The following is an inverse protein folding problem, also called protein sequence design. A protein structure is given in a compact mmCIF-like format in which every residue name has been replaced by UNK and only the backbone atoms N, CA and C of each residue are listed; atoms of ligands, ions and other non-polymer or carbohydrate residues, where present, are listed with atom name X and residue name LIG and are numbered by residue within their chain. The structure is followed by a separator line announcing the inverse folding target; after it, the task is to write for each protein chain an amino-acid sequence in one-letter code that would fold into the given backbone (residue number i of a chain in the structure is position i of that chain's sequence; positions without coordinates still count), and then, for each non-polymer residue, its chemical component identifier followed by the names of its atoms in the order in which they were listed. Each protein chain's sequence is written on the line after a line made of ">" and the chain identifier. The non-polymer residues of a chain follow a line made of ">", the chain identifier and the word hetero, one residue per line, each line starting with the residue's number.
data_IF_608227659471
#
_entry.id   IF_608227659471
#
_cell.length_a   1.000
_cell.length_b   1.000
_cell.length_c   1.000
_cell.angle_alpha   90.00
_cell.angle_beta   90.00
_cell.angle_gamma   90.00
#
_symmetry.space_group_name_H-M   'P 1'
#
loop_
_entity.id
_entity.type
_entity.pdbx_description
1 polymer ?
#
# COMPACT_ATOMS: atom_id res chain seq x y z
N UNK A 1 -43.39 1.12 -26.88
CA UNK A 1 -42.15 0.88 -27.17
C UNK A 1 -41.44 2.50 -27.07
N UNK A 2 -41.46 3.47 -28.20
CA UNK A 2 -40.80 4.80 -28.44
C UNK A 2 -41.11 5.36 -27.24
N UNK A 3 -41.50 5.68 -26.28
CA UNK A 3 -42.08 6.46 -25.25
C UNK A 3 -40.84 6.31 -24.31
N UNK A 4 -39.85 5.41 -24.24
CA UNK A 4 -39.09 4.81 -23.37
C UNK A 4 -37.72 5.60 -23.94
N UNK A 5 -37.26 5.95 -25.26
CA UNK A 5 -36.44 6.74 -25.24
C UNK A 5 -36.53 8.39 -24.91
N UNK A 6 -37.78 8.83 -24.13
CA UNK A 6 -37.59 10.23 -24.02
C UNK A 6 -37.37 9.91 -22.47
N UNK A 7 -37.28 8.98 -21.70
CA UNK A 7 -36.86 8.95 -20.57
C UNK A 7 -35.51 8.82 -20.25
N UNK A 8 -34.23 9.01 -21.51
CA UNK A 8 -32.86 8.83 -21.59
C UNK A 8 -32.39 9.96 -21.04
N UNK A 9 -32.94 11.21 -20.99
CA UNK A 9 -32.51 12.27 -20.38
C UNK A 9 -32.94 12.68 -18.85
N UNK A 10 -34.10 11.80 -18.40
CA UNK A 10 -34.06 11.47 -17.10
C UNK A 10 -33.26 10.22 -16.30
N UNK A 11 -32.94 9.53 -17.29
CA UNK A 11 -31.91 8.84 -16.73
C UNK A 11 -30.68 8.99 -16.43
N UNK A 12 -30.36 9.42 -17.32
CA UNK A 12 -29.01 10.55 -17.37
C UNK A 12 -28.86 11.41 -16.62
N UNK A 13 -29.86 11.82 -16.12
CA UNK A 13 -30.28 13.13 -14.68
C UNK A 13 -29.50 11.99 -13.36
N UNK A 14 -29.99 10.94 -13.59
CA UNK A 14 -30.09 9.84 -12.01
C UNK A 14 -28.53 9.32 -11.94
N UNK A 15 -28.67 7.97 -13.14
CA UNK A 15 -27.13 7.44 -13.00
C UNK A 15 -26.99 7.40 -14.59
N UNK A 16 -25.87 8.24 -14.64
CA UNK A 16 -24.81 8.34 -16.31
C UNK A 16 -24.70 7.03 -17.14
N UNK A 17 -24.08 5.97 -16.11
CA UNK A 17 -23.59 4.38 -16.35
C UNK A 17 -24.69 3.71 -17.31
N UNK A 18 -25.96 3.70 -16.50
CA UNK A 18 -27.00 3.07 -16.46
C UNK A 18 -27.67 3.37 -17.75
N UNK A 19 -27.66 4.90 -17.93
CA UNK A 19 -28.31 5.77 -19.75
C UNK A 19 -27.27 5.31 -20.73
N UNK A 20 -25.92 5.20 -20.43
CA UNK A 20 -24.89 4.77 -21.24
C UNK A 20 -25.00 3.12 -21.84
N UNK A 21 -25.26 2.17 -20.88
CA UNK A 21 -25.49 0.76 -21.24
C UNK A 21 -26.71 0.83 -21.69
N UNK A 22 -27.97 1.34 -21.64
CA UNK A 22 -29.13 1.14 -22.17
C UNK A 22 -29.14 2.02 -23.75
N UNK A 23 -28.59 3.04 -23.81
CA UNK A 23 -27.86 3.43 -25.33
C UNK A 23 -27.14 2.88 -25.96
N UNK A 24 -25.90 2.23 -25.31
CA UNK A 24 -25.51 1.02 -26.23
C UNK A 24 -26.08 0.05 -26.59
N UNK A 25 -26.84 -0.50 -25.78
CA UNK A 25 -27.93 -1.92 -26.28
C UNK A 25 -28.75 -1.43 -26.84
N UNK A 26 -29.32 -0.25 -26.91
CA UNK A 26 -30.49 0.33 -28.01
C UNK A 26 -29.77 0.05 -29.42
N UNK A 27 -28.84 1.08 -29.41
CA UNK A 27 -27.95 1.07 -30.94
C UNK A 27 -27.52 -0.11 -31.27
N UNK A 28 -26.73 -1.28 -30.54
CA UNK A 28 -26.52 -2.58 -30.34
C UNK A 28 -27.80 -3.49 -31.29
N UNK A 29 -28.78 -3.03 -30.31
CA UNK A 29 -29.83 -3.62 -31.41
C UNK A 29 -30.11 -3.43 -32.39
N UNK A 30 -30.42 -1.96 -32.68
CA UNK A 30 -30.42 -1.62 -34.32
C UNK A 30 -29.88 -1.99 -35.18
N UNK A 31 -28.53 -2.11 -34.80
CA UNK A 31 -27.30 -2.84 -35.72
C UNK A 31 -27.12 -3.96 -36.61
N UNK A 32 -26.69 -4.58 -35.08
CA UNK A 32 -26.44 -6.16 -35.35
C UNK A 32 -27.87 -6.99 -34.98
N UNK A 33 -29.32 -6.38 -34.92
CA UNK A 33 -30.40 -7.14 -34.74
C UNK A 33 -30.50 -7.94 -33.38
N UNK A 34 -31.68 -8.35 -32.72
CA UNK A 34 -31.78 -7.70 -31.33
C UNK A 34 -31.00 -9.19 -30.76
N UNK A 35 -30.92 -10.78 -30.89
CA UNK A 35 -30.33 -11.60 -30.20
C UNK A 35 -28.62 -10.50 -30.45
N UNK A 36 -27.81 -10.52 -30.87
CA UNK A 36 -26.18 -10.08 -30.83
C UNK A 36 -26.42 -9.06 -29.91
N UNK A 37 -27.73 -7.56 -30.36
CA UNK A 37 -27.61 -6.33 -29.57
C UNK A 37 -27.78 -6.48 -28.12
N UNK A 38 -28.75 -7.42 -27.76
CA UNK A 38 -28.67 -8.02 -26.31
C UNK A 38 -27.46 -8.56 -25.86
N UNK A 39 -26.79 -9.60 -26.51
CA UNK A 39 -25.78 -10.50 -25.88
C UNK A 39 -24.81 -9.20 -25.73
N UNK A 40 -24.20 -8.17 -26.94
CA UNK A 40 -23.18 -6.69 -26.71
C UNK A 40 -23.84 -5.99 -25.34
N UNK A 41 -24.91 -5.72 -25.24
CA UNK A 41 -25.12 -5.40 -24.04
C UNK A 41 -24.78 -5.85 -23.05
N UNK A 42 -25.34 -7.39 -22.90
CA UNK A 42 -24.73 -7.93 -21.49
C UNK A 42 -23.65 -8.03 -21.29
N UNK A 43 -22.71 -8.10 -22.15
CA UNK A 43 -21.09 -7.78 -21.84
C UNK A 43 -20.86 -6.60 -21.18
N UNK A 44 -21.58 -5.49 -22.04
CA UNK A 44 -20.71 -4.26 -21.15
C UNK A 44 -21.54 -3.63 -20.41
N UNK A 45 -22.37 -4.26 -19.91
CA UNK A 45 -23.16 -4.15 -18.63
C UNK A 45 -22.21 -5.03 -17.34
N UNK A 46 -21.70 -6.29 -18.05
CA UNK A 46 -20.74 -6.94 -16.92
C UNK A 46 -18.78 -6.11 -17.09
N UNK A 47 -18.99 -5.96 -17.86
CA UNK A 47 -17.23 -4.81 -17.94
C UNK A 47 -17.89 -3.53 -17.10
N UNK A 48 -18.64 -2.97 -17.17
CA UNK A 48 -18.92 -1.80 -16.60
C UNK A 48 -19.38 -2.28 -14.84
N UNK A 49 -19.78 -3.07 -14.62
CA UNK A 49 -19.84 -3.50 -13.05
C UNK A 49 -18.73 -4.58 -12.27
N UNK A 50 -17.71 -4.67 -13.45
CA UNK A 50 -16.29 -4.81 -12.62
C UNK A 50 -15.60 -3.66 -12.70
N UNK A 51 -15.51 -2.86 -13.84
CA UNK A 51 -14.45 -1.71 -13.71
C UNK A 51 -15.03 -0.88 -12.66
N UNK A 52 -16.57 -0.57 -12.70
CA UNK A 52 -16.91 0.41 -10.95
C UNK A 52 -16.86 -0.29 -10.28
N UNK A 53 -16.06 -1.82 -10.10
CA UNK A 53 -15.67 -2.45 -8.82
C UNK A 53 -14.11 -2.72 -8.64
N UNK A 54 -13.91 -2.08 -9.78
CA UNK A 54 -11.97 -2.13 -9.62
C UNK A 54 -11.51 -0.76 -9.03
N UNK A 55 -12.32 0.44 -8.89
CA UNK A 55 -11.74 1.99 -9.03
C UNK A 55 -13.16 2.32 -7.89
N UNK A 56 -12.68 1.78 -6.52
CA UNK A 56 -13.91 2.16 -5.55
C UNK A 56 -13.45 3.97 -5.15
N UNK A 57 -14.55 4.82 -4.59
CA UNK A 57 -14.21 5.93 -4.45
C UNK A 57 -13.78 5.34 -2.69
N UNK A 58 -12.16 6.14 -2.63
CA UNK A 58 -11.13 5.83 -1.45
C UNK A 58 -10.65 7.50 -1.32
N UNK A 59 -11.11 7.90 0.09
CA UNK A 59 -10.90 9.34 0.75
C UNK A 59 -10.36 9.22 2.06
N UNK A 60 -9.52 10.86 2.01
CA UNK A 60 -9.01 11.07 3.25
C UNK A 60 -9.81 11.80 4.28
N UNK A 61 -10.38 10.72 5.69
CA UNK A 61 -11.09 12.10 6.57
C UNK A 61 -10.73 12.92 7.30
N UNK A 62 -11.31 14.20 7.50
CA UNK A 62 -10.71 14.96 8.56
C UNK A 62 -12.31 15.15 9.40
N UNK A 63 -11.33 15.75 10.66
CA UNK A 63 -12.67 15.92 11.57
C UNK A 63 -13.10 17.39 11.25
N UNK A 64 -14.35 17.80 11.55
CA UNK A 64 -14.96 18.96 11.88
C UNK A 64 -14.93 19.69 13.63
N UNK A 65 -13.86 20.41 13.47
CA UNK A 65 -13.98 21.32 14.92
C UNK A 65 -14.63 21.47 15.84
N UNK A 66 -14.47 20.64 17.05
CA UNK A 66 -14.92 20.78 18.53
C UNK A 66 -16.57 20.03 18.17
N UNK A 67 -16.37 18.72 17.19
CA UNK A 67 -17.52 17.81 17.20
C UNK A 67 -16.87 16.12 16.98
N UNK A 68 -17.39 15.19 16.64
CA UNK A 68 -16.81 13.76 16.61
C UNK A 68 -17.54 13.32 15.10
N UNK A 69 -17.42 14.23 14.77
CA UNK A 69 -18.04 14.05 13.26
C UNK A 69 -16.30 14.26 11.97
N UNK A 70 -16.04 12.83 11.28
CA UNK A 70 -15.24 12.74 10.38
C UNK A 70 -16.16 13.12 8.88
N UNK A 71 -15.62 13.78 8.03
CA UNK A 71 -15.99 13.80 6.47
C UNK A 71 -14.84 14.19 5.87
N UNK A 72 -15.28 13.52 4.42
CA UNK A 72 -14.36 13.70 2.97
C UNK A 72 -13.65 15.06 3.25
N UNK A 73 -12.22 14.96 3.04
CA UNK A 73 -11.97 16.47 3.22
C UNK A 73 -11.86 17.69 2.09
N UNK A 74 -12.22 16.62 0.74
CA UNK A 74 -12.72 17.02 -0.33
C UNK A 74 -14.19 17.68 -0.28
N UNK A 75 -14.52 17.08 -0.24
CA UNK A 75 -16.18 17.37 0.05
C UNK A 75 -16.88 18.91 0.46
N UNK A 76 -15.58 18.76 2.13
CA UNK A 76 -16.26 19.90 3.28
C UNK A 76 -15.00 20.92 3.04
N UNK A 77 -15.48 22.21 3.23
CA UNK A 77 -14.14 22.96 3.41
C UNK A 77 -13.99 23.61 4.95
N UNK A 78 -14.79 22.91 5.74
CA UNK A 78 -14.68 23.18 7.22
C UNK A 78 -13.78 21.91 7.93
N UNK A 79 -13.70 21.16 7.42
CA UNK A 79 -13.18 19.77 7.97
C UNK A 79 -11.49 19.38 7.50
N UNK A 80 -10.72 19.34 8.94
CA UNK A 80 -9.41 19.73 8.51
C UNK A 80 -8.88 18.43 9.48
N UNK A 81 -7.41 17.84 9.13
CA UNK A 81 -6.89 16.49 9.33
C UNK A 81 -5.99 16.81 10.79
N UNK A 82 -6.10 15.97 11.62
CA UNK A 82 -5.42 16.00 12.83
C UNK A 82 -4.19 15.74 12.61
N UNK A 83 -3.47 16.77 13.21
CA UNK A 83 -1.91 16.50 13.09
C UNK A 83 -1.52 15.14 13.33
N UNK A 84 -0.72 14.60 13.05
CA UNK A 84 -0.33 13.42 13.23
C UNK A 84 -0.91 12.12 13.10
N UNK A 85 -2.20 12.41 12.47
CA UNK A 85 -2.94 11.19 12.37
C UNK A 85 -3.65 11.10 10.93
N UNK A 86 -3.44 10.00 10.07
CA UNK A 86 -3.97 10.41 8.55
C UNK A 86 -5.19 9.24 8.74
N UNK A 87 -6.25 9.35 8.28
CA UNK A 87 -7.48 9.15 8.27
C UNK A 87 -8.05 8.40 6.91
N UNK A 88 -7.92 7.27 6.46
CA UNK A 88 -8.04 6.51 5.14
C UNK A 88 -9.39 5.57 4.88
N UNK A 89 -10.47 6.22 3.99
CA UNK A 89 -11.44 5.53 3.97
C UNK A 89 -11.65 4.79 3.31
N UNK A 90 -12.19 3.45 2.64
CA UNK A 90 -12.05 3.07 1.47
C UNK A 90 -14.13 2.39 1.73
N UNK A 91 -14.69 2.94 0.49
CA UNK A 91 -16.02 2.40 0.42
C UNK A 91 -16.41 1.46 -0.22
N UNK A 92 -15.58 0.07 0.03
CA UNK A 92 -15.55 -0.92 -1.28
C UNK A 92 -14.98 -2.54 -0.27
N UNK A 93 -15.28 -3.20 -1.26
CA UNK A 93 -14.67 -4.41 -0.62
C UNK A 93 -12.68 -4.10 -1.03
N UNK A 94 -12.47 -4.86 -0.40
CA UNK A 94 -10.57 -4.90 -1.30
C UNK A 94 -10.51 -6.31 -1.11
N UNK A 95 -10.07 -6.47 -2.81
CA UNK A 95 -9.54 -7.59 -3.15
C UNK A 95 -8.32 -7.88 -4.17
N UNK A 96 -7.75 -9.21 -4.56
CA UNK A 96 -7.13 -9.01 -5.76
C UNK A 96 -6.76 -7.71 -6.47
N UNK A 97 -8.15 -7.91 -7.40
CA UNK A 97 -8.07 -6.62 -8.52
C UNK A 97 -8.23 -5.24 -8.57
N UNK A 98 -8.54 -4.32 -6.88
CA UNK A 98 -8.56 -3.38 -6.82
C UNK A 98 -7.38 -2.85 -5.38
N UNK A 99 -6.56 -3.58 -5.01
CA UNK A 99 -6.01 -3.62 -4.26
C UNK A 99 -4.52 -2.62 -4.58
N UNK A 100 -4.04 -2.48 -5.88
CA UNK A 100 -3.28 -1.37 -6.49
C UNK A 100 -3.68 -0.19 -7.05
N UNK A 101 -5.00 0.18 -6.72
CA UNK A 101 -5.64 1.14 -7.03
C UNK A 101 -5.77 1.84 -5.58
N UNK A 102 -6.26 0.98 -4.37
CA UNK A 102 -6.08 1.05 -2.84
C UNK A 102 -4.74 1.46 -2.81
N UNK A 103 -3.67 0.80 -3.05
CA UNK A 103 -2.25 1.22 -2.43
C UNK A 103 -1.74 2.48 -2.96
N UNK A 104 -2.19 2.71 -4.39
CA UNK A 104 -1.99 4.43 -5.16
C UNK A 104 -2.69 5.06 -4.31
N UNK A 105 -3.70 5.00 -4.20
CA UNK A 105 -4.71 5.97 -3.35
C UNK A 105 -4.38 6.09 -2.13
N UNK A 106 -3.78 5.43 -0.86
CA UNK A 106 -3.39 5.69 0.49
C UNK A 106 -2.27 6.27 0.04
N UNK A 107 -1.34 5.92 -0.50
CA UNK A 107 0.17 5.91 -1.10
C UNK A 107 -0.50 8.31 -1.52
N UNK A 108 -1.22 8.00 -1.87
CA UNK A 108 -1.32 9.71 -2.53
C UNK A 108 -1.94 10.39 -1.25
N UNK A 109 -2.73 9.94 -0.20
CA UNK A 109 -2.89 10.52 1.06
C UNK A 109 -1.58 10.71 2.57
N UNK A 110 -0.98 9.37 2.17
CA UNK A 110 -0.02 9.47 3.13
C UNK A 110 1.35 10.47 2.64
N UNK A 111 1.03 10.76 1.10
CA UNK A 111 2.57 10.99 0.60
C UNK A 111 3.88 10.15 1.08
N UNK A 112 3.96 8.77 1.44
CA UNK A 112 5.09 8.04 1.43
C UNK A 112 4.44 6.70 0.66
N UNK A 113 5.67 5.78 0.09
CA UNK A 113 5.41 4.81 -0.40
C UNK A 113 6.09 3.55 0.82
N UNK A 114 4.61 3.02 0.79
CA UNK A 114 4.91 1.82 1.84
C UNK A 114 5.71 0.62 1.73
N UNK A 115 6.12 0.39 0.24
CA UNK A 115 6.67 -0.61 0.23
C UNK A 115 8.60 -0.12 0.23
N UNK A 116 8.49 1.07 -0.27
CA UNK A 116 9.81 1.88 -0.23
C UNK A 116 10.76 2.29 1.55
N UNK A 117 9.85 2.62 2.22
CA UNK A 117 10.14 2.44 3.11
C UNK A 117 10.63 1.38 4.38
N UNK A 118 9.92 0.34 4.23
CA UNK A 118 10.05 -0.78 4.47
C UNK A 118 11.43 -1.66 3.83
N UNK A 119 11.25 -1.33 2.69
CA UNK A 119 12.79 -2.08 2.17
C UNK A 119 14.19 -1.49 2.26
N UNK A 120 14.00 0.09 2.71
CA UNK A 120 14.74 1.26 3.17
C UNK A 120 15.19 0.86 4.75
N UNK A 121 14.15 0.42 5.80
CA UNK A 121 14.07 0.15 6.80
C UNK A 121 15.12 -0.59 7.04
N UNK A 122 14.47 -2.21 5.96
CA UNK A 122 14.92 -3.60 6.35
C UNK A 122 16.64 -3.77 6.25
N UNK A 123 16.53 -2.52 5.26
CA UNK A 123 18.22 -2.57 4.72
C UNK A 123 19.14 -2.40 5.86
N UNK A 124 18.94 -1.40 6.26
CA UNK A 124 19.36 -0.18 7.68
C UNK A 124 19.36 -1.15 8.91
N UNK A 125 18.20 -1.55 9.16
CA UNK A 125 18.44 -2.72 9.98
C UNK A 125 19.33 -4.18 10.13
N UNK A 126 19.65 -4.42 8.53
CA UNK A 126 20.11 -5.16 8.33
C UNK A 126 21.79 -5.00 8.60
N UNK A 127 21.98 -3.67 8.06
CA UNK A 127 23.34 -3.26 8.49
C UNK A 127 23.89 -2.60 9.32
N UNK A 128 22.85 -2.25 10.73
CA UNK A 128 23.10 -1.99 12.11
C UNK A 128 23.31 -3.72 12.26
N UNK A 129 22.58 -4.81 11.97
CA UNK A 129 22.67 -6.19 12.38
C UNK A 129 24.38 -6.54 12.38
N UNK A 130 24.99 -6.20 10.66
CA UNK A 130 26.20 -6.44 10.70
C UNK A 130 27.32 -5.64 11.35
N UNK A 131 27.31 -4.70 11.54
CA UNK A 131 27.95 -3.90 12.17
C UNK A 131 27.75 -4.76 13.73
N UNK A 132 26.69 -5.00 14.40
CA UNK A 132 26.85 -5.19 15.53
C UNK A 132 27.52 -6.87 15.69
N UNK A 133 27.64 -7.63 14.62
CA UNK A 133 28.02 -8.72 14.39
C UNK A 133 29.17 -8.69 14.54
N UNK A 134 29.90 -7.59 13.40
CA UNK A 134 31.58 -7.17 13.47
C UNK A 134 32.09 -6.69 14.61
N UNK A 135 30.99 -6.26 15.78
CA UNK A 135 32.51 -5.98 16.89
C UNK A 135 32.19 -4.14 16.99
N UNK A 136 31.66 -3.56 15.63
CA UNK A 136 31.83 -2.26 15.42
C UNK A 136 30.54 -1.19 15.97
N UNK A 137 29.65 -1.71 16.54
CA UNK A 137 28.65 -1.30 17.37
C UNK A 137 28.03 -1.86 18.68
N UNK A 138 27.62 -1.12 19.36
CA UNK A 138 26.77 -2.07 20.94
C UNK A 138 25.79 -1.35 21.10
N UNK A 139 25.10 -2.74 20.87
CA UNK A 139 23.03 -2.35 21.19
C UNK A 139 22.89 -2.30 23.02
N UNK A 140 22.80 -1.32 22.97
CA UNK A 140 22.11 -0.68 24.31
C UNK A 140 20.63 -1.00 24.53
N UNK A 141 20.06 -1.09 25.88
CA UNK A 141 18.45 -1.19 25.87
C UNK A 141 17.78 -0.14 25.77
N UNK A 142 18.42 1.48 25.55
CA UNK A 142 17.69 2.55 25.05
C UNK A 142 17.88 3.00 24.10
N UNK A 143 18.15 2.75 23.72
CA UNK A 143 18.61 3.10 21.52
C UNK A 143 20.09 3.23 21.60
N UNK A 144 20.12 2.99 20.44
CA UNK A 144 21.87 3.12 19.60
C UNK A 144 22.69 4.29 20.20
N UNK A 145 23.99 4.43 20.74
CA UNK A 145 24.90 5.30 20.12
C UNK A 145 26.15 4.64 21.45
N UNK A 146 27.24 4.51 20.24
CA UNK A 146 28.18 4.89 20.97
C UNK A 146 29.33 3.74 19.84
N UNK A 147 29.53 4.51 18.61
CA UNK A 147 30.70 4.39 17.97
C UNK A 147 31.86 4.15 18.57
N UNK A 148 32.69 3.98 19.11
CA UNK A 148 34.11 3.22 19.51
C UNK A 148 35.12 4.16 18.16
N UNK A 149 35.59 5.38 18.38
CA UNK A 149 36.43 6.32 17.31
C UNK A 149 37.57 5.15 16.85
N UNK A 150 37.51 4.75 15.55
CA UNK A 150 38.57 4.36 15.00
C UNK A 150 38.57 5.47 13.69
N UNK A 151 39.21 6.52 13.20
CA UNK A 151 39.02 6.92 12.22
C UNK A 151 39.94 5.80 10.99
N UNK A 152 39.71 5.75 9.79
CA UNK A 152 40.49 6.08 8.47
C UNK A 152 40.01 5.40 7.25
N UNK A 153 39.54 6.73 6.45
CA UNK A 153 39.83 6.25 4.72
C UNK A 153 39.76 4.75 4.06
N UNK A 154 38.93 5.03 2.83
CA UNK A 154 39.17 3.82 2.34
C UNK A 154 37.62 3.29 1.58
N UNK A 155 36.80 3.78 0.61
CA UNK A 155 35.82 3.20 -0.13
C UNK A 155 36.14 2.23 -1.16
N UNK A 156 36.68 1.03 -1.17
CA UNK A 156 36.74 0.46 -2.51
C UNK A 156 35.36 -0.40 -2.72
N UNK A 157 34.65 -0.43 -3.70
CA UNK A 157 33.35 -1.39 -3.56
C UNK A 157 33.88 -2.74 -4.79
N UNK A 158 33.97 -3.84 -3.82
CA UNK A 158 34.32 -5.35 -4.76
C UNK A 158 33.52 -6.30 -4.28
N UNK A 159 33.44 -6.80 -5.03
CA UNK A 159 32.61 -8.30 -5.10
C UNK A 159 33.41 -9.45 -4.74
N UNK A 160 32.82 -10.60 -3.25
CA UNK A 160 33.05 -11.96 -3.69
C UNK A 160 31.96 -12.21 -2.12
N UNK A 161 31.19 -13.07 -2.44
CA UNK A 161 31.27 -14.13 -1.56
C UNK A 161 32.41 -14.96 -1.28
N UNK A 162 32.58 -15.12 0.05
CA UNK A 162 33.43 -16.17 0.56
C UNK A 162 33.85 -16.55 1.98
N UNK A 163 33.21 -17.92 2.51
CA UNK A 163 33.14 -18.15 3.59
C UNK A 163 33.89 -17.86 5.06
N UNK A 164 33.31 -17.59 6.23
CA UNK A 164 34.37 -17.66 7.05
C UNK A 164 33.19 -17.67 8.60
N UNK A 165 33.20 -18.91 9.11
CA UNK A 165 33.38 -19.52 10.93
C UNK A 165 32.43 -19.10 11.46
N UNK A 166 31.58 -20.21 11.81
CA UNK A 166 30.94 -20.20 13.57
C UNK A 166 31.86 -20.05 14.43
N UNK A 167 31.86 -18.27 14.63
CA UNK A 167 32.22 -18.01 16.28
C UNK A 167 31.23 -17.72 17.09
N UNK A 168 31.18 -18.35 18.10
CA UNK A 168 30.09 -18.42 19.34
C UNK A 168 30.06 -16.80 19.80
N UNK A 169 28.80 -15.90 19.52
CA UNK A 169 28.55 -15.05 20.62
C UNK A 169 26.89 -15.01 21.45
N UNK A 170 26.87 -15.16 22.13
CA UNK A 170 25.16 -15.64 23.03
C UNK A 170 24.47 -14.77 22.41
N UNK A 171 22.93 -15.86 21.98
CA UNK A 171 21.71 -15.23 21.45
C UNK A 171 21.02 -14.93 22.40
N UNK A 172 21.59 -13.61 22.97
CA UNK A 172 20.94 -13.00 24.32
C UNK A 172 19.90 -11.93 22.58
N UNK A 173 18.42 -12.08 22.39
CA UNK A 173 17.63 -11.63 21.64
C UNK A 173 17.68 -10.29 22.14
N UNK A 174 18.47 -8.97 22.23
CA UNK A 174 18.35 -7.76 22.13
C UNK A 174 17.39 -6.82 21.60
N UNK A 175 16.41 -7.10 21.67
CA UNK A 175 15.38 -5.67 21.09
C UNK A 175 15.91 -4.70 20.70
N UNK A 176 16.47 -4.65 19.53
CA UNK A 176 17.10 -3.60 18.68
C UNK A 176 16.30 -2.12 18.42
N UNK A 177 15.76 -1.65 19.22
CA UNK A 177 14.94 -0.09 19.12
C UNK A 177 15.75 0.54 18.45
N UNK A 178 14.99 1.14 16.78
CA UNK A 178 15.77 2.00 16.15
C UNK A 178 15.05 3.29 16.12
N UNK A 179 15.30 4.79 16.19
CA UNK A 179 14.72 5.80 16.03
C UNK A 179 14.71 6.05 14.87
N UNK A 180 13.92 5.88 13.84
CA UNK A 180 13.87 6.33 12.40
C UNK A 180 13.85 8.29 11.94
N UNK A 181 13.68 8.45 13.33
CA UNK A 181 13.74 9.96 13.02
C UNK A 181 15.12 10.68 13.33
N UNK A 182 16.05 10.37 13.91
CA UNK A 182 16.98 9.99 13.99
C UNK A 182 17.72 9.74 13.03
N UNK A 183 19.52 10.29 13.31
CA UNK A 183 20.40 9.93 12.32
C UNK A 183 21.27 9.07 12.43
N UNK A 184 20.94 7.61 11.33
CA UNK A 184 20.94 6.23 11.80
C UNK A 184 22.75 6.46 11.23
N UNK A 185 23.31 5.05 12.21
CA UNK A 185 24.62 5.44 12.42
C UNK A 185 25.07 4.68 10.76
N UNK A 186 24.35 4.30 9.55
CA UNK A 186 24.09 3.93 8.42
C UNK A 186 24.10 5.06 7.82
N UNK A 187 25.10 4.82 5.84
CA UNK A 187 24.52 5.60 5.12
C UNK A 187 23.13 5.41 4.24
N UNK A 188 21.96 5.23 4.97
CA UNK A 188 20.98 4.59 4.37
C UNK A 188 19.64 5.82 4.71
N UNK A 189 19.60 6.56 3.73
CA UNK A 189 18.85 7.55 3.75
C UNK A 189 17.27 7.19 3.79
N UNK A 190 16.48 6.79 4.84
CA UNK A 190 15.09 6.45 5.36
C UNK A 190 14.08 7.68 4.93
N UNK A 191 12.95 7.86 4.16
CA UNK A 191 12.04 8.54 4.24
C UNK A 191 11.24 8.70 5.52
N UNK A 192 11.16 10.16 5.60
CA UNK A 192 10.38 10.37 6.74
C UNK A 192 9.04 10.13 6.81
N UNK A 193 8.49 9.73 7.71
CA UNK A 193 6.68 9.85 7.75
C UNK A 193 6.64 11.00 8.69
N UNK A 194 5.47 11.63 8.17
CA UNK A 194 5.39 13.11 8.70
C UNK A 194 3.92 12.57 9.85
N UNK A 195 3.23 11.03 10.26
CA UNK A 195 2.22 10.89 10.98
C UNK A 195 2.97 9.56 11.63
N UNK A 196 2.29 9.74 12.70
CA UNK A 196 2.69 8.75 13.55
C UNK A 196 1.29 7.09 14.13
N UNK A 197 -0.17 7.86 13.61
CA UNK A 197 -1.06 6.55 13.04
C UNK A 197 -1.87 6.83 12.09
N UNK A 198 -1.70 5.94 11.17
CA UNK A 198 -2.86 5.45 10.23
C UNK A 198 -4.03 5.11 11.00
N UNK A 199 -5.05 5.27 10.34
CA UNK A 199 -6.41 4.62 10.17
C UNK A 199 -7.37 4.25 9.59
N UNK A 200 -6.99 3.21 9.20
CA UNK A 200 -7.81 2.39 8.10
C UNK A 200 -9.31 2.21 8.18
N UNK A 201 -10.34 2.86 7.36
CA UNK A 201 -11.57 2.68 8.03
C UNK A 201 -12.12 1.97 6.85
N UNK A 202 -12.57 0.97 7.64
CA UNK A 202 -13.02 0.03 5.99
C UNK A 202 -14.71 -0.51 6.90
N UNK A 203 -15.53 0.39 7.55
CA UNK A 203 -16.63 0.30 8.21
C UNK A 203 -17.71 0.35 6.41
N UNK A 204 -17.20 0.40 5.17
CA UNK A 204 -17.75 0.04 4.10
C UNK A 204 -17.23 -1.14 3.31
N UNK A 205 -16.44 -1.65 3.66
CA UNK A 205 -15.83 -2.61 2.86
C UNK A 205 -16.51 -4.00 3.57
N UNK A 206 -17.44 -5.30 2.90
CA UNK A 206 -17.90 -6.44 3.01
C UNK A 206 -17.08 -7.15 3.41
N UNK A 207 -16.30 -7.25 2.81
CA UNK A 207 -14.87 -8.16 3.02
C UNK A 207 -13.37 -7.94 2.61
N UNK A 208 -12.62 -8.39 3.16
CA UNK A 208 -11.06 -8.19 2.83
C UNK A 208 -10.54 -9.80 1.73
N UNK A 209 -10.18 -10.26 0.57
CA UNK A 209 -9.30 -11.20 0.16
C UNK A 209 -8.23 -12.11 1.01
N UNK A 210 -7.51 -12.51 0.75
CA UNK A 210 -6.03 -13.26 1.54
C UNK A 210 -4.70 -12.17 0.77
N UNK A 211 -5.08 -11.52 -0.50
CA UNK A 211 -4.02 -11.01 -1.38
C UNK A 211 -3.73 -9.42 -0.85
N UNK A 212 -5.52 -9.16 -0.15
CA UNK A 212 -5.32 -7.27 0.16
C UNK A 212 -5.13 -7.99 1.72
N UNK A 213 -5.32 -8.42 2.55
CA UNK A 213 -4.78 -8.55 3.67
C UNK A 213 -3.25 -9.11 3.70
N UNK A 214 -2.41 -9.78 2.92
CA UNK A 214 -1.30 -9.76 2.97
C UNK A 214 -0.69 -7.85 2.64
N UNK A 215 -1.17 -7.55 1.68
CA UNK A 215 -0.72 -6.34 1.44
C UNK A 215 -0.93 -5.28 2.60
N UNK A 216 -2.00 -5.20 3.12
CA UNK A 216 -2.45 -4.53 4.47
C UNK A 216 -1.76 -4.93 6.04
N UNK A 217 -0.77 -5.82 5.73
CA UNK A 217 0.39 -6.51 6.64
C UNK A 217 1.45 -5.31 6.32
N UNK A 218 1.85 -5.52 5.04
CA UNK A 218 2.59 -4.65 4.57
C UNK A 218 2.39 -3.23 5.22
N UNK A 219 1.46 -2.65 5.05
CA UNK A 219 1.52 -1.38 5.31
C UNK A 219 1.08 -1.09 6.42
N UNK A 220 0.73 -2.34 7.89
CA UNK A 220 0.85 -2.22 9.37
C UNK A 220 1.82 -2.21 9.57
N UNK A 221 3.23 -2.70 9.29
CA UNK A 221 4.55 -3.06 9.58
C UNK A 221 5.30 -1.54 8.88
N UNK A 222 4.75 -0.90 8.41
CA UNK A 222 5.18 0.59 8.04
C UNK A 222 5.27 1.55 9.03
N UNK A 223 3.95 1.47 10.06
CA UNK A 223 3.24 1.78 11.32
C UNK A 223 4.34 1.33 12.78
N UNK A 224 4.28 -0.15 12.60
CA UNK A 224 5.09 -1.01 13.83
C UNK A 224 6.32 -0.34 13.87
N UNK A 225 6.82 0.65 13.89
CA UNK A 225 8.54 0.86 14.49
C UNK A 225 8.79 -0.43 15.34
N UNK A 226 8.49 -1.46 16.39
CA UNK A 226 8.35 -1.74 17.54
C UNK A 226 8.48 -3.50 16.94
N UNK A 227 8.15 -3.85 15.51
CA UNK A 227 7.77 -5.65 15.64
C UNK A 227 9.28 -6.12 15.24
N UNK A 228 10.04 -6.75 16.23
CA UNK A 228 11.50 -7.59 15.67
C UNK A 228 11.14 -7.97 14.05
N UNK A 229 11.83 -8.04 12.94
CA UNK A 229 11.75 -8.14 11.68
C UNK A 229 12.40 -9.95 12.09
N UNK A 230 11.63 -10.69 12.38
CA UNK A 230 12.17 -12.22 12.36
C UNK A 230 12.60 -12.36 10.88
N UNK A 231 13.60 -12.40 10.68
CA UNK A 231 14.14 -13.16 9.08
C UNK A 231 13.98 -14.98 9.91
N UNK A 232 13.10 -15.39 8.99
CA UNK A 232 12.90 -16.56 8.35
C UNK A 232 13.91 -16.86 7.27
N UNK A 233 14.97 -17.26 6.68
CA UNK A 233 15.68 -17.01 6.06
C UNK A 233 14.74 -17.67 4.79
N UNK A 234 13.49 -18.26 4.57
CA UNK A 234 12.87 -18.46 3.83
C UNK A 234 11.78 -18.07 3.00
N UNK A 235 11.23 -17.09 3.45
CA UNK A 235 9.24 -16.52 2.69
C UNK A 235 9.59 -15.03 1.81
N UNK A 236 11.04 -14.00 2.07
CA UNK A 236 10.90 -12.97 1.57
C UNK A 236 11.35 -12.89 -0.45
N UNK A 237 12.13 -14.27 -0.44
CA UNK A 237 12.91 -14.06 -1.91
C UNK A 237 11.38 -14.42 -3.10
N UNK A 238 11.17 -15.66 -2.07
CA UNK A 238 10.18 -16.42 -3.43
C UNK A 238 8.88 -15.82 -4.09
N UNK A 239 8.52 -15.17 -2.76
CA UNK A 239 7.27 -14.23 -3.16
C UNK A 239 7.41 -12.91 -4.39
N UNK A 240 8.10 -12.46 -4.33
CA UNK A 240 8.78 -11.11 -5.07
C UNK A 240 8.88 -11.29 -6.36
N UNK A 241 9.57 -12.28 -6.63
CA UNK A 241 10.42 -12.63 -7.32
C UNK A 241 9.03 -13.67 -8.48
N UNK A 242 8.48 -14.08 -7.17
CA UNK A 242 7.31 -15.11 -8.53
C UNK A 242 5.90 -14.15 -9.06
N UNK A 243 5.47 -12.93 -8.05
CA UNK A 243 5.23 -11.56 -8.78
C UNK A 243 5.99 -10.68 -10.05
N UNK A 244 7.07 -11.11 -9.95
CA UNK A 244 8.04 -10.15 -11.15
C UNK A 244 7.68 -11.22 -12.38
N UNK A 245 7.83 -12.25 -11.84
CA UNK A 245 7.75 -13.62 -13.07
C UNK A 245 6.43 -13.83 -13.75
N UNK A 246 5.44 -13.57 -12.73
CA UNK A 246 3.79 -13.32 -13.42
C UNK A 246 3.74 -12.15 -14.03
N UNK A 247 4.32 -10.97 -13.87
CA UNK A 247 4.47 -9.83 -14.48
C UNK A 247 5.15 -9.70 -16.43
N UNK A 248 6.33 -10.65 -16.25
CA UNK A 248 7.55 -10.23 -17.22
C UNK A 248 7.15 -11.58 -17.95
N UNK A 249 6.40 -12.95 -17.50
CA UNK A 249 6.55 -13.67 -17.83
C UNK A 249 5.46 -14.08 -19.46
N UNK A 250 4.75 -13.11 -19.51
CA UNK A 250 3.73 -13.10 -20.54
C UNK A 250 4.16 -12.71 -22.04
N UNK A 251 5.18 -11.95 -21.99
CA UNK A 251 5.97 -11.85 -23.34
C UNK A 251 7.22 -13.01 -23.85
N UNK A 252 6.29 -14.31 -24.31
CA UNK A 252 7.35 -14.99 -24.89
C UNK A 252 6.46 -16.08 -25.99
#
# INVERSE_FOLDING_TARGET
>A
MFMQVLDVPRLWRQNKIDSIIWVFTCIGCIILGLDLGLLAGLVFELVTVVYRTQFPTCSALGNFPGTDIYKNIKDYKHVAEIPGIKIFKCNSPIFFANIDYFKDRLKAVVGVDAARVLKKRTKALRMIQNLIKKGRLRATKKGVVSTMGIDNEGFEMEKELEEMEESSIPTTEVEIRVDWDSDLPVKVAVPKVSFHSLILDFSAASFLDVVSVKSLKLISLMQDSEEPLTFTDDETEETYDNQRRAIHGLSS
#
